data_IF_267092204660
#
_entry.id   IF_267092204660
#
_cell.length_a   1.000
_cell.length_b   1.000
_cell.length_c   1.000
_cell.angle_alpha   90.00
_cell.angle_beta   90.00
_cell.angle_gamma   90.00
#
_symmetry.space_group_name_H-M   'P 1'
#
loop_
_entity.id
_entity.type
_entity.pdbx_description
1 polymer ?
#
# COMPACT_ATOMS: atom_id res chain seq x y z
N UNK A 1 -30.42 2.73 28.87
CA UNK A 1 -29.68 3.14 28.69
C UNK A 1 -29.61 3.12 27.04
N UNK A 2 -29.53 4.19 26.32
CA UNK A 2 -29.94 4.32 24.80
C UNK A 2 -29.13 3.52 24.05
N UNK A 3 -29.71 3.30 23.45
CA UNK A 3 -28.91 2.76 22.10
C UNK A 3 -29.53 2.89 20.85
N UNK A 4 -28.33 3.46 19.96
CA UNK A 4 -28.90 3.58 18.54
C UNK A 4 -28.27 3.07 17.28
N UNK A 5 -28.80 2.52 16.66
CA UNK A 5 -28.20 1.81 15.36
C UNK A 5 -27.59 2.75 14.45
N UNK A 6 -28.16 4.19 13.82
CA UNK A 6 -27.99 5.00 12.77
C UNK A 6 -28.52 6.35 13.58
N UNK A 7 -28.24 7.21 12.40
CA UNK A 7 -29.20 8.89 13.03
C UNK A 7 -28.16 9.53 13.61
N UNK A 8 -26.79 9.54 12.91
CA UNK A 8 -26.07 10.52 13.76
C UNK A 8 -25.54 11.61 13.74
N UNK A 9 -25.63 12.82 14.20
CA UNK A 9 -25.40 13.96 13.08
C UNK A 9 -24.48 14.29 12.12
N UNK A 10 -24.49 14.33 11.32
CA UNK A 10 -23.13 14.08 10.02
C UNK A 10 -23.05 12.84 9.75
N UNK A 11 -23.59 11.96 9.87
CA UNK A 11 -23.52 10.53 9.88
C UNK A 11 -23.62 10.40 7.81
N UNK A 12 -22.91 9.24 7.10
CA UNK A 12 -23.13 9.39 5.79
C UNK A 12 -23.12 7.20 5.65
N UNK A 13 -24.19 7.00 5.50
CA UNK A 13 -23.98 5.16 4.73
C UNK A 13 -24.58 5.25 3.30
N UNK A 14 -24.26 4.01 3.26
CA UNK A 14 -24.96 3.49 1.70
C UNK A 14 -24.59 1.90 1.48
N UNK A 15 -26.45 1.47 1.52
CA UNK A 15 -26.36 0.19 1.60
C UNK A 15 -26.36 -0.14 0.43
N UNK A 16 -25.53 -1.14 -0.44
CA UNK A 16 -25.69 -1.54 -1.85
C UNK A 16 -27.23 -2.67 -1.86
N UNK A 17 -28.02 -2.00 -2.70
CA UNK A 17 -29.00 -2.79 -3.29
C UNK A 17 -28.73 -4.53 -3.44
N UNK A 18 -29.84 -5.39 -2.87
CA UNK A 18 -29.25 -7.07 -2.90
C UNK A 18 -28.99 -7.15 -4.35
N UNK A 19 -29.84 -6.65 -5.27
CA UNK A 19 -29.75 -7.38 -6.77
C UNK A 19 -28.08 -7.08 -7.50
N UNK A 20 -27.86 -6.10 -7.18
CA UNK A 20 -26.32 -4.94 -7.43
C UNK A 20 -25.05 -6.03 -6.58
N UNK A 21 -25.31 -6.02 -5.21
CA UNK A 21 -24.53 -7.39 -4.40
C UNK A 21 -24.54 -8.84 -5.17
N UNK A 22 -25.67 -9.16 -5.89
CA UNK A 22 -25.88 -10.61 -6.26
C UNK A 22 -25.02 -10.43 -7.81
N UNK A 23 -25.23 -9.75 -8.12
CA UNK A 23 -24.42 -9.43 -9.70
C UNK A 23 -22.23 -9.11 -9.46
N UNK A 24 -22.20 -8.07 -7.98
CA UNK A 24 -21.18 -8.46 -8.37
C UNK A 24 -20.88 -9.75 -7.52
N UNK A 25 -21.21 -10.58 -6.74
CA UNK A 25 -21.16 -12.00 -6.46
C UNK A 25 -20.88 -13.20 -7.52
N UNK A 26 -21.05 -12.67 -8.94
CA UNK A 26 -20.93 -13.77 -10.23
C UNK A 26 -19.88 -13.05 -11.21
N UNK A 27 -19.35 -11.69 -11.05
CA UNK A 27 -18.66 -10.90 -12.02
C UNK A 27 -17.47 -11.57 -11.53
N UNK A 28 -16.44 -11.72 -12.48
CA UNK A 28 -14.86 -12.74 -11.92
C UNK A 28 -14.34 -11.64 -11.19
N UNK A 29 -14.48 -9.95 -10.99
CA UNK A 29 -13.13 -9.48 -9.98
C UNK A 29 -14.22 -9.26 -8.65
N UNK A 30 -15.52 -8.51 -8.77
CA UNK A 30 -16.08 -8.08 -7.39
C UNK A 30 -16.03 -9.73 -6.84
N UNK A 31 -16.38 -10.82 -7.21
CA UNK A 31 -16.89 -12.37 -6.53
C UNK A 31 -15.73 -12.39 -5.27
N UNK A 32 -14.24 -11.71 -5.76
CA UNK A 32 -13.14 -11.87 -4.83
C UNK A 32 -13.06 -11.34 -4.06
N UNK A 33 -13.77 -9.66 -3.82
CA UNK A 33 -13.73 -8.94 -2.77
C UNK A 33 -14.96 -7.89 -3.39
N UNK A 34 -15.42 -7.44 -2.44
CA UNK A 34 -16.35 -6.36 -2.42
C UNK A 34 -17.57 -6.10 -1.78
N UNK A 35 -17.88 -4.81 -1.57
CA UNK A 35 -18.37 -3.66 -0.33
C UNK A 35 -19.78 -4.17 -0.72
N UNK A 36 -20.44 -4.28 0.86
CA UNK A 36 -22.39 -4.54 0.69
C UNK A 36 -22.80 -3.53 1.33
N UNK A 37 -21.74 -2.44 2.22
CA UNK A 37 -22.55 -1.87 2.75
C UNK A 37 -21.13 -0.61 3.44
N UNK A 38 -20.85 0.49 3.56
CA UNK A 38 -19.99 1.45 3.84
C UNK A 38 -20.29 2.63 3.91
N UNK A 39 -19.96 3.10 5.30
CA UNK A 39 -20.10 4.76 5.86
C UNK A 39 -19.14 5.17 6.76
N UNK A 40 -19.93 6.47 7.45
CA UNK A 40 -18.99 7.36 8.12
C UNK A 40 -19.87 7.71 9.04
N UNK A 41 -19.54 7.55 10.49
CA UNK A 41 -20.33 7.70 12.11
C UNK A 41 -19.38 8.68 12.51
N UNK A 42 -19.38 9.85 12.81
CA UNK A 42 -19.08 11.34 13.51
C UNK A 42 -19.74 10.64 14.84
N UNK A 43 -18.65 10.83 15.89
CA UNK A 43 -19.07 11.12 17.08
C UNK A 43 -20.20 10.20 17.74
N UNK A 44 -20.47 8.87 17.11
CA UNK A 44 -21.32 8.42 17.50
C UNK A 44 -22.26 7.48 18.77
N UNK A 45 -22.27 8.30 19.38
CA UNK A 45 -23.16 8.72 20.87
C UNK A 45 -23.89 7.78 21.21
N UNK A 46 -23.68 7.00 22.14
CA UNK A 46 -24.64 5.77 22.19
C UNK A 46 -24.74 4.74 20.79
N UNK A 47 -23.92 4.44 19.85
CA UNK A 47 -23.97 3.48 18.98
C UNK A 47 -23.75 2.43 19.83
N UNK A 48 -24.62 1.18 19.34
CA UNK A 48 -24.38 0.02 19.70
C UNK A 48 -25.03 -0.92 18.58
N UNK A 49 -24.44 -2.11 18.33
CA UNK A 49 -25.11 -3.14 17.20
C UNK A 49 -24.94 -4.23 18.02
N UNK A 50 -26.01 -5.04 18.06
CA UNK A 50 -25.84 -6.75 18.45
C UNK A 50 -26.63 -7.55 17.59
N UNK A 51 -25.89 -8.63 16.97
CA UNK A 51 -25.74 -9.72 15.92
C UNK A 51 -25.86 -10.79 16.79
N UNK A 52 -26.63 -11.26 17.38
CA UNK A 52 -27.34 -12.83 17.85
C UNK A 52 -27.02 -13.64 17.07
N UNK A 53 -27.84 -13.66 15.70
CA UNK A 53 -27.61 -14.54 14.74
C UNK A 53 -26.50 -14.07 13.42
N UNK A 54 -25.57 -15.39 13.07
CA UNK A 54 -24.58 -15.00 12.30
C UNK A 54 -24.91 -14.58 10.77
N UNK A 55 -24.04 -13.09 10.63
CA UNK A 55 -24.91 -12.81 9.24
C UNK A 55 -23.54 -13.40 8.42
N UNK A 56 -23.63 -13.43 6.76
CA UNK A 56 -22.25 -13.37 5.95
C UNK A 56 -21.47 -12.87 5.67
N UNK A 57 -21.73 -11.27 6.21
CA UNK A 57 -20.62 -10.21 6.00
C UNK A 57 -19.74 -10.22 6.79
N UNK A 58 -18.42 -9.75 6.05
CA UNK A 58 -17.71 -9.48 7.33
C UNK A 58 -17.75 -8.08 7.59
N UNK A 59 -17.61 -7.43 9.03
CA UNK A 59 -17.40 -6.05 9.44
C UNK A 59 -16.20 -5.30 9.94
N UNK A 60 -15.52 -4.24 9.01
CA UNK A 60 -14.50 -3.65 9.23
C UNK A 60 -14.88 -2.44 9.70
N UNK A 61 -14.50 -1.94 11.38
CA UNK A 61 -14.66 -0.77 11.75
C UNK A 61 -12.88 0.02 11.95
N UNK A 62 -12.64 0.99 11.60
CA UNK A 62 -11.55 1.86 12.02
C UNK A 62 -11.86 2.87 12.91
N UNK A 63 -11.77 3.14 14.00
CA UNK A 63 -12.11 4.36 15.37
C UNK A 63 -10.59 5.37 14.27
N UNK A 64 -11.25 6.59 14.21
CA UNK A 64 -10.44 7.71 13.96
C UNK A 64 -10.13 8.51 14.81
N UNK A 65 -11.04 8.30 15.69
CA UNK A 65 -10.90 9.43 17.21
C UNK A 65 -12.01 8.85 17.95
N UNK A 66 -11.56 9.24 19.46
CA UNK A 66 -12.74 8.50 20.62
C UNK A 66 -12.67 7.18 20.91
N UNK A 67 -13.27 6.34 21.45
CA UNK A 67 -13.03 4.65 22.18
C UNK A 67 -14.26 4.24 21.40
N UNK A 68 -14.75 2.90 21.75
CA UNK A 68 -15.42 1.73 21.95
C UNK A 68 -15.09 0.84 22.15
N UNK A 69 -15.95 -0.61 21.96
CA UNK A 69 -15.95 -2.00 22.24
C UNK A 69 -16.01 -2.87 20.72
N UNK A 70 -15.75 -3.72 21.01
CA UNK A 70 -16.77 -4.89 20.74
C UNK A 70 -16.52 -6.04 21.22
N UNK A 71 -17.49 -7.10 20.98
CA UNK A 71 -17.68 -8.51 21.84
C UNK A 71 -17.55 -9.53 20.78
N UNK A 72 -16.70 -10.59 20.66
CA UNK A 72 -17.12 -11.92 19.66
C UNK A 72 -17.09 -12.86 20.81
N UNK A 73 -18.08 -13.87 21.00
CA UNK A 73 -18.13 -14.70 22.01
C UNK A 73 -18.08 -14.01 23.29
N UNK A 74 -17.26 -15.11 24.34
CA UNK A 74 -17.46 -14.37 25.42
C UNK A 74 -16.06 -13.33 25.45
N UNK A 75 -15.26 -12.87 24.60
CA UNK A 75 -14.30 -12.20 24.22
C UNK A 75 -14.85 -10.67 24.37
N UNK A 76 -14.20 -9.54 25.30
CA UNK A 76 -14.35 -8.32 24.92
C UNK A 76 -13.10 -7.34 24.70
N UNK A 77 -13.26 -6.46 23.81
CA UNK A 77 -12.00 -5.81 23.54
C UNK A 77 -12.66 -4.41 23.19
N UNK A 78 -11.40 -3.29 24.11
CA UNK A 78 -11.49 -2.26 23.86
C UNK A 78 -10.99 -1.70 22.73
N UNK A 79 -11.55 -0.80 21.54
CA UNK A 79 -11.14 -0.05 21.11
C UNK A 79 -10.78 1.54 20.46
N UNK A 80 -9.85 1.94 20.41
CA UNK A 80 -9.19 3.53 20.56
C UNK A 80 -8.93 4.09 19.21
N UNK A 81 -8.64 5.49 19.19
CA UNK A 81 -8.03 5.96 17.61
C UNK A 81 -7.16 5.68 17.42
N UNK A 82 -7.09 5.25 16.14
CA UNK A 82 -6.12 4.85 15.10
C UNK A 82 -6.16 3.22 15.33
N UNK A 83 -7.09 2.69 15.79
CA UNK A 83 -7.40 1.44 15.89
C UNK A 83 -8.24 0.81 14.86
N UNK A 84 -8.13 -0.51 13.98
CA UNK A 84 -9.26 -1.17 13.48
C UNK A 84 -9.64 -2.84 13.63
N UNK A 85 -10.48 -2.84 13.23
CA UNK A 85 -11.00 -4.68 13.66
C UNK A 85 -11.85 -4.96 12.47
N UNK A 86 -12.03 -6.11 12.24
CA UNK A 86 -12.96 -6.96 11.56
C UNK A 86 -13.36 -7.96 11.88
N UNK A 87 -14.62 -7.82 12.12
CA UNK A 87 -15.41 -9.26 12.68
C UNK A 87 -16.06 -9.90 11.92
N UNK A 88 -15.63 -11.58 12.15
CA UNK A 88 -15.74 -12.30 10.62
C UNK A 88 -17.24 -12.54 10.35
N UNK A 89 -17.26 -12.98 9.28
CA UNK A 89 -18.70 -13.43 9.07
C UNK A 89 -19.05 -15.01 9.91
N UNK A 90 -20.37 -14.85 9.66
CA UNK A 90 -20.92 -16.20 10.58
C UNK A 90 -21.05 -16.49 11.60
N UNK A 91 -20.46 -15.46 12.83
CA UNK A 91 -19.49 -15.41 14.05
C UNK A 91 -20.66 -14.22 15.05
N UNK A 92 -21.58 -14.57 15.66
CA UNK A 92 -22.40 -13.52 16.99
C UNK A 92 -21.62 -12.98 17.53
N UNK A 93 -21.67 -11.81 17.40
CA UNK A 93 -21.15 -10.60 17.74
C UNK A 93 -22.07 -9.21 18.39
N UNK A 94 -21.10 -8.45 18.95
CA UNK A 94 -21.57 -6.97 19.84
C UNK A 94 -20.84 -5.66 19.46
N UNK A 95 -21.40 -4.30 19.27
CA UNK A 95 -19.73 -3.57 19.29
C UNK A 95 -21.28 -2.25 19.16
N UNK A 96 -20.15 -1.34 20.46
CA UNK A 96 -20.57 0.06 20.46
C UNK A 96 -19.61 0.92 20.92
N UNK A 97 -20.20 2.21 20.78
CA UNK A 97 -18.83 3.61 21.30
C UNK A 97 -19.02 3.52 22.64
N UNK A 98 -18.22 4.25 23.24
CA UNK A 98 -17.70 4.51 24.64
C UNK A 98 -18.75 5.69 25.08
N UNK A 99 -19.38 5.56 26.40
CA UNK A 99 -20.46 7.01 26.76
C UNK A 99 -19.68 8.21 27.01
N UNK A 100 -18.47 7.97 27.09
CA UNK A 100 -18.10 9.78 27.75
C UNK A 100 -16.82 9.87 26.84
N UNK A 101 -16.83 8.91 25.81
CA UNK A 101 -15.59 9.73 24.50
C UNK A 101 -16.05 8.87 23.17
N UNK A 102 -17.25 9.38 22.73
CA UNK A 102 -17.66 8.49 22.18
C UNK A 102 -17.01 8.19 20.69
N UNK A 103 -16.69 7.13 19.57
CA UNK A 103 -16.13 7.51 18.67
C UNK A 103 -16.40 8.08 17.36
N UNK A 104 -15.38 8.58 16.29
CA UNK A 104 -15.80 8.44 15.07
C UNK A 104 -14.94 7.16 14.23
N UNK A 105 -15.85 6.54 13.79
CA UNK A 105 -15.90 5.63 12.86
C UNK A 105 -15.83 5.82 11.39
N UNK A 106 -15.12 5.02 10.84
CA UNK A 106 -15.31 4.60 9.05
C UNK A 106 -15.46 2.93 9.39
N UNK A 107 -16.93 2.65 8.38
CA UNK A 107 -17.14 1.33 8.51
C UNK A 107 -17.28 0.58 7.06
N UNK A 108 -17.33 -0.57 6.90
CA UNK A 108 -17.64 -1.27 5.90
C UNK A 108 -17.70 -2.71 6.08
N UNK A 109 -19.10 -3.06 5.56
CA UNK A 109 -19.56 -4.20 5.37
C UNK A 109 -18.95 -5.22 4.08
N UNK A 110 -18.38 -6.33 4.12
CA UNK A 110 -17.57 -6.90 3.00
C UNK A 110 -18.02 -8.33 2.74
N UNK A 111 -18.17 -9.19 1.70
CA UNK A 111 -17.77 -10.51 1.18
C UNK A 111 -16.72 -10.61 0.28
N UNK A 112 -16.71 -11.72 -0.13
CA UNK A 112 -16.05 -12.23 -1.57
C UNK A 112 -14.74 -13.27 -0.86
N UNK A 113 -14.33 -13.88 -2.15
CA UNK A 113 -13.76 -15.34 -1.81
C UNK A 113 -12.41 -15.22 -0.94
N UNK A 114 -12.08 -13.98 -0.66
CA UNK A 114 -10.71 -13.23 0.09
C UNK A 114 -11.17 -12.42 0.75
N UNK A 115 -12.01 -12.35 1.50
CA UNK A 115 -12.51 -11.78 2.59
C UNK A 115 -11.89 -12.15 3.79
N UNK A 116 -11.88 -13.61 3.97
CA UNK A 116 -11.60 -14.20 5.23
C UNK A 116 -9.77 -14.33 5.38
N UNK A 117 -8.94 -13.64 4.03
CA UNK A 117 -8.12 -13.47 3.81
C UNK A 117 -7.18 -12.47 4.21
N UNK A 118 -8.47 -11.24 3.98
CA UNK A 118 -7.73 -9.94 4.41
C UNK A 118 -8.20 -9.33 5.78
N UNK A 119 -8.80 -10.33 6.54
CA UNK A 119 -9.91 -10.41 7.66
C UNK A 119 -8.41 -10.83 8.80
N UNK A 120 -8.02 -12.07 8.54
CA UNK A 120 -6.69 -12.16 8.82
C UNK A 120 -6.64 -12.33 10.60
N UNK A 121 -5.88 -11.90 11.07
CA UNK A 121 -5.82 -11.97 12.28
C UNK A 121 -6.52 -10.75 13.20
N UNK A 122 -7.40 -9.89 12.14
CA UNK A 122 -8.28 -8.52 12.99
C UNK A 122 -9.56 -8.84 13.40
N UNK A 123 -9.53 -9.68 14.25
CA UNK A 123 -10.67 -10.21 14.81
C UNK A 123 -10.41 -9.51 16.52
N UNK A 124 -9.02 -9.01 16.85
CA UNK A 124 -8.68 -8.09 17.87
C UNK A 124 -8.33 -6.96 17.06
N UNK A 125 -8.17 -5.93 18.08
CA UNK A 125 -7.56 -4.32 17.87
C UNK A 125 -5.92 -4.55 17.30
N UNK A 126 -6.32 -3.97 16.21
CA UNK A 126 -4.98 -3.70 15.18
C UNK A 126 -4.84 -2.36 15.42
N UNK A 127 -3.35 -1.93 15.73
CA UNK A 127 -3.01 -0.33 15.89
C UNK A 127 -2.13 0.15 14.83
N UNK A 128 -2.89 1.08 14.25
CA UNK A 128 -1.62 1.72 13.33
C UNK A 128 -1.22 2.83 13.72
N UNK A 129 0.39 2.46 14.20
CA UNK A 129 1.17 3.62 14.94
C UNK A 129 1.12 4.54 14.13
N UNK A 130 0.27 6.02 14.72
CA UNK A 130 0.84 7.25 13.86
C UNK A 130 1.93 7.38 13.86
N UNK A 131 2.47 8.18 12.48
CA UNK A 131 4.01 8.51 12.19
C UNK A 131 3.92 9.45 10.92
N UNK A 132 5.00 9.68 10.56
CA UNK A 132 5.01 10.25 9.18
C UNK A 132 5.01 9.62 8.09
N UNK A 133 5.15 8.45 8.40
CA UNK A 133 5.17 7.33 7.52
C UNK A 133 3.90 6.16 7.68
N UNK A 134 2.83 6.51 8.62
CA UNK A 134 1.97 5.90 8.65
C UNK A 134 1.26 6.03 7.54
N UNK A 135 0.72 6.71 6.70
CA UNK A 135 0.22 7.51 5.94
C UNK A 135 -1.54 7.27 6.08
N UNK A 136 -1.93 7.82 7.13
CA UNK A 136 -3.18 7.68 7.70
C UNK A 136 -4.15 8.64 7.01
N UNK A 137 -3.48 10.20 6.54
CA UNK A 137 -4.61 10.45 5.40
C UNK A 137 -4.97 9.97 4.14
N UNK A 138 -3.97 9.19 3.53
CA UNK A 138 -3.88 8.50 2.32
C UNK A 138 -4.96 7.75 2.61
N UNK A 139 -4.83 6.88 3.63
CA UNK A 139 -6.40 5.83 3.50
C UNK A 139 -7.77 6.16 3.53
N UNK A 140 -7.86 7.57 4.49
CA UNK A 140 -8.81 8.52 4.69
C UNK A 140 -9.35 8.95 3.57
N UNK A 141 -8.41 9.50 2.71
CA UNK A 141 -8.58 9.73 1.24
C UNK A 141 -8.96 8.16 0.35
N UNK A 142 -8.28 7.71 0.59
CA UNK A 142 -8.62 6.34 -0.09
C UNK A 142 -10.29 6.06 0.39
N UNK A 143 -10.76 5.95 1.89
CA UNK A 143 -11.96 5.49 2.00
C UNK A 143 -12.85 6.85 1.30
N UNK A 144 -12.91 7.95 1.40
CA UNK A 144 -13.80 8.86 1.11
C UNK A 144 -13.84 8.69 -0.37
N UNK A 145 -12.57 8.09 -1.43
CA UNK A 145 -12.75 7.84 -3.01
C UNK A 145 -13.48 6.62 -3.40
N UNK A 146 -13.83 5.42 -2.47
CA UNK A 146 -14.35 4.73 -2.60
C UNK A 146 -16.01 5.16 -2.19
N UNK A 147 -16.25 5.75 -0.86
CA UNK A 147 -17.63 6.21 -0.69
C UNK A 147 -18.08 6.99 -1.70
N UNK A 148 -17.47 7.93 -2.37
CA UNK A 148 -17.77 8.57 -3.07
C UNK A 148 -18.00 8.10 -4.70
N UNK A 149 -17.61 7.58 -5.27
CA UNK A 149 -17.44 6.78 -6.56
C UNK A 149 -18.89 5.16 -5.99
N UNK A 150 -19.20 4.88 -4.97
CA UNK A 150 -20.57 4.28 -4.79
C UNK A 150 -21.76 5.39 -4.80
N UNK A 151 -21.64 6.34 -4.38
CA UNK A 151 -22.64 7.37 -4.32
C UNK A 151 -22.59 7.91 -5.83
N UNK A 152 -21.85 8.16 -6.45
CA UNK A 152 -22.10 8.08 -7.73
C UNK A 152 -23.20 7.50 -8.91
N UNK A 153 -23.83 6.10 -7.86
CA UNK A 153 -24.02 5.54 -8.42
C UNK A 153 -23.19 3.83 -8.60
N UNK A 154 -24.50 3.05 -9.03
CA UNK A 154 -23.76 1.65 -9.18
C UNK A 154 -23.77 0.80 -10.31
N UNK A 155 -23.19 1.51 -11.59
CA UNK A 155 -22.87 1.12 -12.93
C UNK A 155 -21.09 0.13 -12.65
N UNK A 156 -21.74 -0.69 -13.76
CA UNK A 156 -20.43 -1.62 -13.70
C UNK A 156 -18.96 -1.16 -13.40
N UNK A 157 -18.87 -0.24 -13.81
CA UNK A 157 -17.47 0.25 -13.61
C UNK A 157 -17.28 0.98 -12.05
N UNK A 158 -17.98 1.76 -11.64
CA UNK A 158 -18.15 2.09 -10.37
C UNK A 158 -17.87 1.63 -9.34
N UNK A 159 -18.71 -0.15 -9.86
CA UNK A 159 -18.49 -1.16 -8.79
C UNK A 159 -17.04 -1.63 -9.20
N UNK A 160 -16.88 -2.07 -9.75
CA UNK A 160 -15.36 -2.61 -9.93
C UNK A 160 -14.28 -1.93 -9.21
N UNK A 161 -14.39 -0.14 -10.30
CA UNK A 161 -13.64 0.58 -9.62
C UNK A 161 -13.48 0.89 -7.64
N UNK A 162 -14.52 0.31 -7.07
CA UNK A 162 -14.58 0.63 -6.27
C UNK A 162 -14.18 -0.65 -4.89
N UNK A 163 -14.39 -1.61 -5.88
CA UNK A 163 -13.51 -3.27 -5.69
C UNK A 163 -12.35 -2.48 -5.80
N UNK A 164 -11.21 -2.24 -6.19
CA UNK A 164 -10.24 -2.65 -6.89
C UNK A 164 -9.38 -1.27 -6.15
N UNK A 165 -10.32 -0.26 -5.58
CA UNK A 165 -10.19 0.16 -4.85
C UNK A 165 -9.79 -0.17 -3.14
N UNK A 166 -10.76 -0.88 -2.84
CA UNK A 166 -10.76 -1.46 -1.90
C UNK A 166 -9.75 -2.82 -1.44
N UNK A 167 -9.84 -4.07 -2.65
CA UNK A 167 -8.17 -4.73 -2.29
C UNK A 167 -7.32 -3.91 -1.73
N UNK A 168 -6.92 -2.57 -2.80
CA UNK A 168 -5.82 -1.04 -2.15
C UNK A 168 -6.28 -1.04 -0.72
N UNK A 169 -7.48 -1.03 -0.29
CA UNK A 169 -7.29 -0.16 1.03
C UNK A 169 -7.03 -1.57 1.87
N UNK A 170 -7.77 -2.42 2.04
CA UNK A 170 -7.31 -3.48 2.66
C UNK A 170 -6.11 -4.00 2.64
N UNK A 171 -5.51 -4.00 1.71
CA UNK A 171 -4.19 -4.65 1.36
C UNK A 171 -3.24 -3.53 2.11
N UNK A 172 -3.11 -1.83 2.45
CA UNK A 172 -2.38 -0.80 2.73
C UNK A 172 -2.72 -1.39 4.27
N UNK A 173 -3.67 -2.21 4.68
CA UNK A 173 -3.63 -2.43 6.37
C UNK A 173 -2.72 -3.48 6.39
N UNK A 174 -2.92 -4.56 6.06
CA UNK A 174 -2.46 -6.15 5.75
C UNK A 174 -0.91 -5.78 5.38
N UNK A 175 -0.61 -5.14 4.72
CA UNK A 175 0.69 -5.02 4.49
C UNK A 175 1.44 -3.78 4.68
N UNK A 176 0.98 -3.83 6.24
CA UNK A 176 1.40 -2.22 6.40
C UNK A 176 2.95 -1.38 6.42
N UNK A 177 4.35 -2.38 6.75
CA UNK A 177 5.26 -2.33 6.50
C UNK A 177 5.41 -2.09 4.40
N UNK A 178 5.33 -2.69 4.06
CA UNK A 178 5.35 -2.35 1.90
C UNK A 178 4.49 -1.33 2.36
N UNK A 179 3.54 -0.81 2.50
CA UNK A 179 2.42 0.22 2.05
C UNK A 179 3.34 1.37 2.69
N UNK A 180 4.09 1.33 4.08
CA UNK A 180 4.61 2.40 4.50
C UNK A 180 5.90 2.59 3.78
N UNK A 181 6.83 1.56 3.44
CA UNK A 181 7.77 1.85 2.34
C UNK A 181 7.92 2.48 1.28
N UNK A 182 6.72 2.01 0.18
CA UNK A 182 6.46 2.58 -1.01
C UNK A 182 6.27 4.04 -0.89
N UNK A 183 5.83 4.59 0.17
CA UNK A 183 5.79 6.15 0.24
C UNK A 183 7.02 6.76 0.59
N UNK A 184 7.99 6.57 0.93
CA UNK A 184 9.17 6.77 1.42
C UNK A 184 10.23 7.32 0.39
N UNK A 185 9.71 7.68 -1.21
CA UNK A 185 10.81 8.14 -2.21
C UNK A 185 10.85 9.75 -1.74
N UNK A 186 9.89 10.56 -0.97
CA UNK A 186 10.32 11.73 -0.40
C UNK A 186 10.74 12.24 0.74
N UNK A 187 10.30 11.63 1.99
CA UNK A 187 10.75 11.95 3.13
C UNK A 187 11.82 11.17 4.02
N UNK A 188 12.73 9.94 3.07
CA UNK A 188 14.16 9.46 3.39
C UNK A 188 14.89 10.25 2.89
N UNK A 189 15.22 11.64 2.95
CA UNK A 189 16.08 12.18 2.35
C UNK A 189 17.45 11.84 3.63
N UNK A 190 17.38 11.09 4.60
CA UNK A 190 17.51 10.72 5.83
C UNK A 190 18.28 9.34 5.72
N UNK A 191 17.62 8.52 4.95
CA UNK A 191 18.17 7.12 4.97
C UNK A 191 19.45 7.16 4.07
N UNK A 192 20.27 6.31 4.63
CA UNK A 192 21.56 6.85 3.83
C UNK A 192 22.03 5.73 2.41
N UNK A 193 21.24 4.64 2.43
CA UNK A 193 20.61 4.13 1.49
C UNK A 193 20.38 4.64 0.27
N UNK A 194 18.97 5.30 0.55
CA UNK A 194 18.44 5.83 -0.64
C UNK A 194 18.84 7.25 -0.80
N UNK A 195 19.85 7.90 -0.30
CA UNK A 195 21.01 8.42 -0.92
C UNK A 195 21.61 8.74 -1.61
N UNK A 196 22.54 7.36 -1.24
CA UNK A 196 23.22 7.06 -1.94
C UNK A 196 22.76 6.87 -3.69
N UNK A 197 21.48 5.80 -3.76
CA UNK A 197 21.02 5.75 -4.27
C UNK A 197 20.44 6.57 -5.37
N UNK A 198 20.04 7.96 -4.90
CA UNK A 198 19.70 9.09 -5.47
C UNK A 198 20.52 9.97 -6.39
N UNK A 199 21.83 10.10 -5.10
CA UNK A 199 23.54 10.67 -5.60
C UNK A 199 23.93 9.40 -6.94
N UNK A 200 23.71 7.99 -6.94
CA UNK A 200 24.58 7.55 -7.96
C UNK A 200 23.58 7.83 -9.04
N UNK A 201 21.73 7.90 -9.24
CA UNK A 201 21.16 7.84 -10.01
C UNK A 201 21.28 9.58 -11.22
N UNK A 202 21.80 10.68 -10.07
CA UNK A 202 21.78 11.84 -10.65
C UNK A 202 23.20 11.75 -11.23
N UNK A 203 24.66 10.63 -11.10
CA UNK A 203 25.61 11.10 -11.46
C UNK A 203 26.21 9.73 -12.18
N UNK A 204 25.25 8.87 -13.33
CA UNK A 204 25.45 7.91 -13.94
C UNK A 204 26.68 8.63 -14.93
N UNK A 205 26.60 9.51 -15.30
CA UNK A 205 27.55 9.83 -16.50
C UNK A 205 29.36 9.97 -15.86
N UNK A 206 29.21 9.76 -14.30
CA UNK A 206 30.35 9.94 -13.45
C UNK A 206 30.87 8.52 -13.19
N UNK A 207 32.32 8.69 -12.68
CA UNK A 207 32.99 7.11 -12.21
C UNK A 207 32.89 7.50 -10.84
N UNK A 208 32.13 7.16 -10.07
CA UNK A 208 32.42 7.23 -9.11
C UNK A 208 32.74 5.84 -8.01
N UNK A 209 33.31 6.01 -6.93
CA UNK A 209 33.77 5.28 -6.18
C UNK A 209 33.64 5.03 -5.00
N UNK A 210 33.96 3.55 -3.92
CA UNK A 210 33.14 3.32 -2.98
C UNK A 210 33.70 4.64 -2.02
N UNK A 211 34.57 4.97 -1.65
CA UNK A 211 34.66 6.53 -1.04
C UNK A 211 33.67 7.40 -1.22
N UNK A 212 33.47 7.87 -2.32
CA UNK A 212 32.89 9.21 -2.94
C UNK A 212 31.06 8.96 -2.50
N UNK A 213 30.78 7.67 -2.53
CA UNK A 213 29.31 6.91 -2.21
C UNK A 213 29.13 7.44 -0.74
N UNK A 214 30.41 6.95 0.13
CA UNK A 214 30.70 6.89 1.72
C UNK A 214 30.61 8.00 1.97
N UNK A 215 31.48 8.75 1.66
CA UNK A 215 31.81 10.23 1.77
C UNK A 215 30.39 11.41 1.37
N UNK A 216 29.43 11.56 0.42
CA UNK A 216 28.08 11.84 0.10
C UNK A 216 26.92 10.96 1.84
N UNK A 217 27.10 10.36 1.83
CA UNK A 217 26.42 9.79 3.31
C UNK A 217 26.95 10.11 4.29
N UNK A 218 28.10 10.71 4.15
CA UNK A 218 29.10 10.96 5.75
C UNK A 218 29.21 9.49 6.45
N UNK A 219 29.89 8.34 6.03
CA UNK A 219 29.86 7.15 6.52
C UNK A 219 31.61 6.95 6.04
N UNK A 220 31.82 5.80 6.84
CA UNK A 220 33.11 5.17 6.47
C UNK A 220 32.92 4.20 5.45
N UNK A 221 33.86 3.98 4.05
CA UNK A 221 33.44 3.06 3.01
C UNK A 221 33.37 1.43 3.40
N UNK A 222 33.99 1.17 4.39
CA UNK A 222 33.70 -0.04 5.02
C UNK A 222 31.80 -0.61 5.74
N UNK A 223 31.71 0.43 6.39
CA UNK A 223 30.02 0.64 7.09
C UNK A 223 29.35 0.73 6.27
N UNK A 224 29.43 2.21 5.46
CA UNK A 224 28.65 1.95 4.34
C UNK A 224 28.15 0.90 3.50
N UNK A 225 29.42 -0.04 2.77
CA UNK A 225 28.88 -1.26 2.23
C UNK A 225 28.34 -2.23 3.01
N UNK A 226 28.80 -2.45 3.86
CA UNK A 226 27.50 -3.19 5.05
C UNK A 226 26.13 -3.14 4.79
N UNK A 227 26.27 -1.63 5.15
CA UNK A 227 24.55 -1.15 5.37
C UNK A 227 24.08 -1.41 4.25
N UNK A 228 24.48 -0.48 2.50
CA UNK A 228 23.69 -0.95 1.52
C UNK A 228 23.74 -2.03 1.26
N UNK A 229 25.00 -3.17 1.62
CA UNK A 229 24.40 -4.61 0.88
C UNK A 229 23.66 -5.31 1.78
N UNK A 230 23.24 -5.23 2.96
CA UNK A 230 21.99 -5.60 3.94
C UNK A 230 21.14 -5.28 3.42
N UNK A 231 20.42 -3.81 2.77
CA UNK A 231 19.41 -3.60 3.08
C UNK A 231 19.25 -3.69 1.36
N UNK A 232 20.20 -3.92 0.09
CA UNK A 232 19.74 -3.80 -1.42
C UNK A 232 20.16 -5.43 -2.05
N UNK A 233 21.01 -6.28 -0.99
CA UNK A 233 21.52 -7.48 -1.58
C UNK A 233 22.84 -7.50 -2.32
N UNK A 234 23.32 -6.33 -2.52
CA UNK A 234 24.03 -6.14 -3.54
C UNK A 234 25.26 -5.19 -2.74
N UNK A 235 26.44 -5.27 -3.92
CA UNK A 235 27.24 -4.03 -3.30
C UNK A 235 27.21 -3.16 -3.73
N UNK A 236 27.80 -1.77 -3.02
CA UNK A 236 27.24 -0.41 -3.65
C UNK A 236 28.22 -0.34 -5.04
N UNK A 237 29.23 -0.84 -5.58
CA UNK A 237 29.71 -0.12 -7.26
C UNK A 237 28.61 -1.49 -8.24
N UNK A 238 28.43 -2.63 -7.52
CA UNK A 238 27.86 -3.47 -8.34
C UNK A 238 26.37 -2.97 -8.54
N UNK A 239 25.60 -2.44 -7.81
CA UNK A 239 24.22 -1.54 -7.95
C UNK A 239 24.45 -0.18 -8.70
N UNK A 240 25.37 0.09 -8.77
CA UNK A 240 25.85 1.23 -9.85
C UNK A 240 25.92 1.53 -10.89
N UNK A 241 26.58 0.18 -11.22
CA UNK A 241 26.87 -0.30 -12.59
C UNK A 241 25.77 -1.20 -13.37
N UNK A 242 25.01 -1.84 -12.36
CA UNK A 242 23.51 -2.14 -12.76
C UNK A 242 22.68 -0.89 -13.19
N UNK A 243 22.45 0.22 -12.36
CA UNK A 243 21.92 1.13 -12.86
C UNK A 243 22.33 2.45 -14.27
N UNK A 244 23.80 1.50 -14.26
CA UNK A 244 24.14 2.40 -15.87
C UNK A 244 23.66 1.76 -17.02
N UNK A 245 23.67 0.35 -16.70
CA UNK A 245 23.10 -0.55 -17.50
C UNK A 245 21.69 -0.36 -17.88
N UNK A 246 20.83 -0.31 -17.12
CA UNK A 246 19.62 0.70 -17.05
C UNK A 246 19.37 1.85 -18.13
N UNK A 247 19.83 2.54 -17.61
CA UNK A 247 20.44 3.88 -18.53
C UNK A 247 20.41 3.61 -19.94
N UNK A 248 21.58 2.66 -20.18
CA UNK A 248 22.04 2.17 -21.86
C UNK A 248 20.58 1.39 -22.27
N UNK A 249 20.20 0.50 -21.50
CA UNK A 249 19.25 0.14 -22.28
C UNK A 249 18.39 1.21 -22.92
N UNK A 250 17.65 1.95 -21.85
CA UNK A 250 16.44 3.41 -21.74
C UNK A 250 17.24 4.12 -23.30
N UNK A 251 18.53 4.36 -23.31
CA UNK A 251 19.63 4.93 -24.40
C UNK A 251 19.44 4.55 -25.94
N UNK A 252 19.42 2.90 -25.62
CA UNK A 252 19.56 2.01 -26.77
C UNK A 252 17.99 1.71 -27.55
N UNK A 253 17.29 1.88 -26.70
CA UNK A 253 15.35 1.86 -26.62
C UNK A 253 15.00 3.19 -27.89
N UNK A 254 15.20 4.54 -26.58
CA UNK A 254 15.00 5.78 -27.35
C UNK A 254 15.85 6.81 -28.08
N UNK A 255 16.99 6.13 -28.51
CA UNK A 255 17.71 7.22 -29.39
C UNK A 255 18.33 6.14 -30.33
N UNK A 256 19.21 6.96 -31.57
CA UNK A 256 19.75 6.39 -32.17
C UNK A 256 21.25 6.57 -32.14
N UNK A 257 21.97 6.30 -31.20
CA UNK A 257 22.83 6.46 -29.96
C UNK A 257 23.87 5.76 -30.80
N UNK A 258 24.94 5.48 -31.11
CA UNK A 258 25.87 4.70 -31.21
C UNK A 258 25.87 3.98 -29.75
N UNK A 259 26.17 2.66 -29.91
CA UNK A 259 27.01 1.79 -28.65
C UNK A 259 28.33 2.52 -27.57
N UNK A 260 29.00 3.02 -28.74
CA UNK A 260 30.21 3.49 -28.13
C UNK A 260 29.65 4.89 -27.31
N UNK A 261 28.45 5.72 -27.93
CA UNK A 261 28.15 7.12 -27.45
C UNK A 261 27.43 6.74 -26.59
N UNK A 262 26.94 5.70 -26.16
CA UNK A 262 26.19 5.81 -25.13
C UNK A 262 27.39 4.94 -23.60
N UNK A 263 28.17 4.18 -24.39
CA UNK A 263 29.54 3.59 -23.21
C UNK A 263 29.40 5.46 -22.72
N UNK A 264 29.64 6.35 -23.37
CA UNK A 264 30.62 7.06 -23.07
C UNK A 264 29.50 8.36 -21.93
N UNK A 265 28.64 8.29 -22.89
CA UNK A 265 27.12 9.14 -21.91
C UNK A 265 26.93 8.77 -20.86
N UNK A 266 27.05 7.24 -20.43
CA UNK A 266 26.88 6.50 -18.88
C UNK A 266 28.38 6.51 -18.00
N UNK A 267 29.23 7.01 -18.10
CA UNK A 267 30.56 7.21 -17.72
C UNK A 267 31.44 5.84 -17.92
N UNK A 268 31.53 5.39 -18.83
CA UNK A 268 32.01 4.07 -18.81
C UNK A 268 32.92 4.33 -20.32
N UNK A 269 34.51 4.41 -20.20
CA UNK A 269 35.18 5.17 -21.13
C UNK A 269 35.58 3.73 -22.24
N UNK A 270 35.73 2.38 -20.99
CA UNK A 270 36.36 1.33 -21.78
C UNK A 270 34.95 0.32 -22.68
N UNK A 271 34.86 0.49 -23.60
CA UNK A 271 33.58 0.06 -24.79
C UNK A 271 33.79 -1.55 -24.60
N UNK A 272 34.80 -2.16 -24.14
CA UNK A 272 35.17 -3.88 -23.86
C UNK A 272 34.19 -4.14 -22.92
N UNK A 273 34.91 -3.52 -21.70
CA UNK A 273 34.56 -3.61 -20.40
C UNK A 273 32.52 -3.31 -20.42
N UNK A 274 32.30 -2.43 -20.75
CA UNK A 274 31.10 -1.78 -21.08
C UNK A 274 30.15 -3.11 -21.58
N UNK A 275 30.65 -3.44 -22.39
CA UNK A 275 30.04 -5.16 -23.38
C UNK A 275 29.88 -6.17 -22.38
N UNK A 276 31.38 -6.58 -21.82
CA UNK A 276 30.81 -7.50 -20.94
C UNK A 276 29.98 -7.15 -19.75
N UNK A 277 30.20 -6.10 -18.67
CA UNK A 277 28.97 -6.01 -18.00
C UNK A 277 27.57 -5.69 -18.70
N UNK A 278 27.60 -4.93 -19.84
CA UNK A 278 26.16 -4.97 -20.30
C UNK A 278 25.77 -7.01 -20.81
N UNK A 279 26.17 -7.12 -21.17
CA UNK A 279 26.13 -8.53 -21.60
C UNK A 279 25.92 -9.71 -19.48
N UNK A 280 26.97 -9.60 -18.79
CA UNK A 280 26.54 -9.99 -17.79
C UNK A 280 25.23 -9.72 -16.58
N UNK A 281 24.85 -8.42 -17.18
CA UNK A 281 23.91 -8.16 -16.29
C UNK A 281 22.44 -8.52 -17.32
N UNK A 282 22.36 -7.98 -18.97
CA UNK A 282 20.91 -8.17 -19.53
C UNK A 282 21.03 -9.78 -20.17
N UNK A 283 22.09 -10.65 -19.78
CA UNK A 283 22.17 -12.18 -21.03
C UNK A 283 22.34 -12.05 -22.10
N UNK A 284 22.57 -10.37 -23.10
CA UNK A 284 22.96 -10.54 -24.38
C UNK A 284 23.85 -9.30 -24.59
N UNK A 285 24.23 -9.48 -25.68
CA UNK A 285 25.06 -8.19 -26.11
C UNK A 285 24.48 -7.01 -26.18
N UNK A 286 25.03 -5.57 -26.38
CA UNK A 286 24.71 -4.20 -26.10
C UNK A 286 23.81 -4.40 -28.12
N UNK A 287 24.51 -4.94 -29.02
CA UNK A 287 24.34 -4.51 -30.28
C UNK A 287 23.10 -5.62 -30.27
N UNK A 288 23.13 -7.02 -29.51
CA UNK A 288 21.74 -7.54 -30.02
C UNK A 288 20.48 -7.30 -29.38
N UNK A 289 20.60 -6.88 -28.34
CA UNK A 289 19.91 -6.27 -27.47
C UNK A 289 19.28 -5.16 -28.17
N UNK A 290 19.88 -4.07 -29.09
CA UNK A 290 19.65 -3.12 -29.85
C UNK A 290 18.59 -3.80 -31.01
N UNK A 291 19.15 -4.76 -31.56
CA UNK A 291 17.92 -5.51 -32.65
C UNK A 291 17.07 -6.08 -32.35
N UNK A 292 16.95 -6.43 -31.01
CA UNK A 292 15.29 -6.81 -30.84
C UNK A 292 14.35 -5.95 -30.92
N UNK A 293 13.57 -5.89 -31.83
CA UNK A 293 12.40 -5.22 -31.87
C UNK A 293 11.32 -5.48 -30.49
N UNK A 294 11.23 -4.42 -29.78
CA UNK A 294 10.47 -4.57 -28.84
C UNK A 294 9.20 -3.87 -29.67
N UNK A 295 7.98 -4.98 -29.56
CA UNK A 295 6.75 -4.58 -29.97
C UNK A 295 5.99 -3.23 -28.92
#
# INVERSE_FOLDING_TARGET
MIKRKDGFSGERALVLPQSVVQEMEKDALSSILHITDIGYYPKALHHFRERLEPVSQFVFIYCIEGAGWFRIGDQEFTVTANQYFILPAGVPHAYGSDETNPWTIYWIHFKGKLASYFAGQAARPVEIKPSVQSRISNRNDLFEEIFRTLEMGYSHENLLYACSAFHYYLGSLRYLQQYREAARSESDKNDIVTAAIHFMKENLEKRLTLADLAAHTGYSPSHFSVLFSKRTGYAPLTYFNQLKIQQACHLLDFTDMKVNQICFKIGIEDTYYFSRLFSKVMGMSPREYKKQKKG
#
